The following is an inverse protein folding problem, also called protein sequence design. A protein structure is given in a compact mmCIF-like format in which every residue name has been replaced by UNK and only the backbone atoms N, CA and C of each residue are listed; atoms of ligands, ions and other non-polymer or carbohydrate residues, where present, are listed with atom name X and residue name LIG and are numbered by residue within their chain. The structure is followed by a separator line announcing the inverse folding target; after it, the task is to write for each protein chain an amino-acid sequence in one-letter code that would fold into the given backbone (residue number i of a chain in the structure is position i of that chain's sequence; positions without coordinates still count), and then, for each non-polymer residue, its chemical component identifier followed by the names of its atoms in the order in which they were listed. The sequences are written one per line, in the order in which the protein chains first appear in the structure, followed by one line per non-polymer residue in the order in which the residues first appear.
data_IF_297819534912
#
_entry.id   IF_297819534912
#
_cell.length_a   1.000
_cell.length_b   1.000
_cell.length_c   1.000
_cell.angle_alpha   90.00
_cell.angle_beta   90.00
_cell.angle_gamma   90.00
#
_symmetry.space_group_name_H-M   'P 1'
#
loop_
_entity.id
_entity.type
_entity.pdbx_description
1 polymer ?
#
# COMPACT_ATOMS: atom_id res chain seq x y z
N UNK A 1 -11.12 6.17 29.10
CA UNK A 1 -10.18 5.67 29.57
C UNK A 1 -9.11 6.03 29.20
N UNK A 2 -8.10 6.77 29.69
CA UNK A 2 -6.43 7.07 29.13
C UNK A 2 -5.44 6.07 29.53
N UNK A 3 -4.64 6.18 28.05
CA UNK A 3 -3.50 5.45 28.50
C UNK A 3 -2.33 6.58 29.82
N UNK A 4 -2.11 5.66 30.70
CA UNK A 4 -0.52 6.17 31.33
C UNK A 4 0.76 6.10 30.68
N UNK A 5 1.29 5.73 29.36
CA UNK A 5 2.56 5.71 28.89
C UNK A 5 2.15 6.47 27.18
N UNK A 6 1.20 6.87 27.05
CA UNK A 6 0.91 7.90 26.08
C UNK A 6 -0.09 8.56 25.90
N UNK A 7 -0.06 9.74 25.00
CA UNK A 7 -1.51 10.84 24.93
C UNK A 7 -3.09 9.81 24.43
N UNK A 8 -2.94 8.61 24.00
CA UNK A 8 -4.44 8.01 24.02
C UNK A 8 -5.27 7.47 24.41
N UNK A 9 -6.50 7.75 24.42
CA UNK A 9 -7.75 7.82 24.88
C UNK A 9 -8.14 6.76 24.57
N UNK A 10 -9.02 6.02 25.41
CA UNK A 10 -10.33 5.12 24.39
C UNK A 10 -11.87 5.14 25.15
N UNK A 11 -12.52 4.85 24.72
CA UNK A 11 -14.08 4.50 24.92
C UNK A 11 -14.74 3.33 25.98
N UNK A 12 -13.20 2.39 25.64
CA UNK A 12 -14.02 1.13 26.71
C UNK A 12 -12.43 0.65 26.98
N UNK A 13 -12.76 0.35 28.32
CA UNK A 13 -11.93 -0.56 29.43
C UNK A 13 -10.78 -1.50 28.53
N UNK A 14 -11.67 -2.45 27.93
CA UNK A 14 -11.12 -3.69 26.88
C UNK A 14 -10.18 -3.05 26.23
N UNK A 15 -10.78 -2.10 25.49
CA UNK A 15 -9.89 -1.23 24.40
C UNK A 15 -8.58 -1.07 24.71
N UNK A 16 -8.40 0.01 26.09
CA UNK A 16 -7.48 0.45 26.97
C UNK A 16 -6.63 -0.74 27.24
N UNK A 17 -7.36 -1.56 27.66
CA UNK A 17 -6.32 -2.99 28.11
C UNK A 17 -5.50 -3.73 27.12
N UNK A 18 -6.16 -3.63 25.79
CA UNK A 18 -5.78 -4.36 24.90
C UNK A 18 -4.15 -3.52 24.38
N UNK A 19 -4.85 -2.09 24.06
CA UNK A 19 -3.85 -1.18 23.84
C UNK A 19 -2.27 -1.31 24.73
N UNK A 20 -2.65 -1.60 25.92
CA UNK A 20 -1.13 -1.23 27.12
C UNK A 20 -0.49 -2.76 26.75
N UNK A 21 -1.14 -3.66 26.43
CA UNK A 21 -0.51 -4.81 25.76
C UNK A 21 0.72 -4.61 24.69
N UNK A 22 0.36 -3.40 23.87
CA UNK A 22 1.11 -2.56 23.01
C UNK A 22 2.58 -2.59 23.79
N UNK A 23 2.49 -1.62 24.36
CA UNK A 23 3.59 -1.20 25.60
C UNK A 23 4.43 -2.06 25.98
N UNK A 24 3.49 -3.43 26.39
CA UNK A 24 4.67 -4.29 27.58
C UNK A 24 5.23 -5.04 26.03
N UNK A 25 4.93 -5.41 25.03
CA UNK A 25 5.44 -5.84 23.86
C UNK A 25 4.42 -7.63 23.86
N UNK A 26 3.72 -8.08 24.83
CA UNK A 26 2.97 -8.98 24.80
C UNK A 26 2.57 -9.27 23.42
N UNK A 27 2.95 -10.85 23.22
CA UNK A 27 2.41 -11.26 22.14
C UNK A 27 1.75 -12.49 22.33
N UNK A 28 0.64 -13.05 22.78
CA UNK A 28 0.32 -14.37 23.78
C UNK A 28 0.09 -15.07 22.13
N UNK A 29 -0.58 -14.77 20.96
CA UNK A 29 -1.17 -15.96 20.03
C UNK A 29 0.16 -16.48 19.61
N UNK A 30 1.18 -17.34 19.63
CA UNK A 30 1.65 -18.03 18.54
C UNK A 30 1.13 -18.51 17.10
N UNK A 31 1.98 -18.92 16.17
CA UNK A 31 1.88 -19.49 15.11
C UNK A 31 2.05 -21.18 15.52
N UNK A 32 1.52 -21.97 14.94
CA UNK A 32 1.65 -23.31 15.32
C UNK A 32 2.85 -24.34 14.05
N UNK A 33 3.21 -23.14 13.12
CA UNK A 33 3.87 -23.80 11.89
C UNK A 33 4.99 -22.94 11.84
N UNK A 34 5.21 -21.57 12.36
CA UNK A 34 6.11 -20.98 12.58
C UNK A 34 6.40 -20.38 13.73
N UNK A 35 7.53 -19.73 13.87
CA UNK A 35 8.02 -18.94 15.35
C UNK A 35 7.48 -17.99 15.66
N UNK A 36 6.02 -16.92 14.76
CA UNK A 36 5.50 -16.12 14.47
C UNK A 36 4.45 -15.58 15.84
N UNK A 37 4.39 -14.82 16.40
CA UNK A 37 4.08 -13.78 17.61
C UNK A 37 2.74 -12.73 16.93
N UNK A 38 1.65 -13.08 17.57
CA UNK A 38 0.64 -11.68 17.63
C UNK A 38 0.07 -11.30 18.78
N UNK A 39 -0.37 -10.31 19.21
CA UNK A 39 -0.98 -9.78 19.72
C UNK A 39 -2.18 -9.55 20.07
N UNK A 40 -3.18 -10.47 18.84
CA UNK A 40 -4.61 -10.83 18.93
C UNK A 40 -4.56 -11.89 17.81
N UNK A 41 -5.85 -12.62 18.61
CA UNK A 41 -6.03 -14.34 18.15
C UNK A 41 -6.13 -13.67 16.53
N UNK A 42 -7.36 -12.55 16.14
CA UNK A 42 -7.54 -12.51 14.72
C UNK A 42 -6.44 -12.51 13.75
N UNK A 43 -5.19 -11.78 14.12
CA UNK A 43 -4.05 -11.56 13.62
C UNK A 43 -3.17 -12.64 13.22
N UNK A 44 -3.62 -13.54 14.69
CA UNK A 44 -3.22 -15.41 14.38
C UNK A 44 -3.80 -15.57 13.00
N UNK A 45 -5.33 -15.85 13.36
CA UNK A 45 -5.93 -16.36 12.34
C UNK A 45 -5.44 -16.18 10.32
N UNK A 46 -5.59 -14.74 10.54
CA UNK A 46 -5.31 -14.00 9.63
C UNK A 46 -4.07 -14.01 8.71
N UNK A 47 -3.15 -14.29 9.76
CA UNK A 47 -1.70 -15.18 9.13
C UNK A 47 -1.35 -16.40 8.60
N UNK A 48 -2.93 -16.91 9.65
CA UNK A 48 -2.69 -19.00 9.32
C UNK A 48 -2.91 -18.94 7.66
N UNK A 49 -3.44 -18.51 7.24
CA UNK A 49 -3.72 -18.05 5.91
C UNK A 49 -2.53 -18.44 4.77
N UNK A 50 -1.48 -17.89 4.80
CA UNK A 50 -0.25 -18.13 4.39
C UNK A 50 -0.16 -19.29 4.37
N UNK A 51 -0.10 -19.97 5.66
CA UNK A 51 0.47 -21.96 5.53
C UNK A 51 -0.78 -22.22 4.67
N UNK A 52 -1.92 -22.03 4.75
CA UNK A 52 -3.30 -22.40 3.96
C UNK A 52 -3.11 -22.28 2.53
N UNK A 53 -2.71 -21.05 2.35
CA UNK A 53 -2.84 -20.20 0.70
C UNK A 53 -4.04 -20.63 0.47
N UNK A 54 -4.57 -20.57 1.56
CA UNK A 54 -6.59 -19.93 0.89
C UNK A 54 -7.21 -18.59 0.35
N UNK A 55 -7.53 -18.51 -0.38
CA UNK A 55 -8.04 -17.10 -0.48
C UNK A 55 -9.55 -17.06 -0.82
N UNK A 56 -10.27 -16.71 0.54
CA UNK A 56 -11.76 -17.09 0.76
C UNK A 56 -12.28 -15.79 -0.25
N UNK A 57 -11.68 -14.78 -0.40
CA UNK A 57 -12.27 -13.46 -0.42
C UNK A 57 -12.26 -13.35 -2.17
N UNK A 58 -12.92 -13.72 -2.65
CA UNK A 58 -13.52 -13.70 -4.40
C UNK A 58 -14.04 -12.48 -5.01
N UNK A 59 -13.20 -11.83 -6.14
CA UNK A 59 -13.91 -10.56 -7.01
C UNK A 59 -15.06 -11.34 -7.71
N UNK A 60 -16.12 -10.45 -7.93
CA UNK A 60 -17.06 -10.71 -8.54
C UNK A 60 -17.20 -10.57 -9.88
N UNK A 61 -16.48 -9.65 -10.32
CA UNK A 61 -15.73 -8.94 -11.51
C UNK A 61 -14.88 -9.47 -12.41
N UNK A 62 -14.20 -10.54 -11.94
CA UNK A 62 -13.36 -11.25 -12.58
C UNK A 62 -12.77 -12.57 -11.77
N UNK A 63 -11.69 -13.08 -11.91
CA UNK A 63 -11.28 -14.46 -11.27
C UNK A 63 -10.53 -14.41 -10.29
N UNK A 64 -10.22 -13.13 -9.76
CA UNK A 64 -8.94 -12.50 -8.61
C UNK A 64 -9.78 -13.34 -7.47
N UNK A 65 -8.98 -13.85 -6.46
CA UNK A 65 -9.12 -14.33 -5.54
C UNK A 65 -8.26 -13.36 -4.43
N UNK A 66 -8.56 -13.26 -3.26
CA UNK A 66 -7.47 -12.90 -2.28
C UNK A 66 -7.33 -13.43 -0.41
N UNK A 67 -6.82 -13.36 -0.05
CA UNK A 67 -6.49 -14.01 1.27
C UNK A 67 -6.92 -12.42 2.31
N UNK A 68 -7.41 -12.04 2.44
CA UNK A 68 -7.54 -10.55 3.35
C UNK A 68 -9.08 -9.81 2.26
N UNK A 69 -10.03 -9.47 3.13
CA UNK A 69 -11.02 -8.74 2.37
C UNK A 69 -10.54 -7.36 1.99
N UNK A 70 -9.74 -6.37 2.64
CA UNK A 70 -9.09 -5.62 2.67
C UNK A 70 -8.48 -5.25 1.08
N UNK A 71 -7.81 -6.82 1.04
CA UNK A 71 -7.06 -6.52 -0.20
C UNK A 71 -8.12 -6.43 -1.30
N UNK A 72 -9.19 -7.12 -1.76
CA UNK A 72 -10.24 -7.55 -2.24
C UNK A 72 -10.97 -5.79 -2.71
N UNK A 73 -11.31 -5.65 -1.47
CA UNK A 73 -11.86 -3.86 -1.59
C UNK A 73 -11.05 -2.99 -2.17
N UNK A 74 -9.40 -3.01 -2.02
CA UNK A 74 -8.60 -2.18 -2.76
C UNK A 74 -8.88 -2.78 -4.20
N UNK A 75 -8.46 -4.13 -4.11
CA UNK A 75 -8.82 -4.77 -6.13
C UNK A 75 -9.95 -3.88 -6.31
N UNK A 76 -10.76 -3.46 -5.99
CA UNK A 76 -11.84 -3.52 -7.24
C UNK A 76 -12.19 -2.06 -7.15
N UNK A 77 -11.10 -0.62 -6.85
CA UNK A 77 -10.88 0.14 -7.47
C UNK A 77 -10.24 -0.06 -8.84
N UNK A 78 -9.62 -1.04 -9.44
CA UNK A 78 -8.82 -1.27 -10.06
C UNK A 78 -10.31 -1.21 -11.73
N UNK A 79 -11.74 -1.84 -10.96
CA UNK A 79 -12.32 -2.11 -11.85
C UNK A 79 -13.43 -0.53 -12.28
N UNK A 80 -13.45 0.23 -11.57
CA UNK A 80 -14.32 1.41 -11.69
C UNK A 80 -13.36 2.46 -11.72
N UNK A 81 -11.80 2.39 -12.20
CA UNK A 81 -11.24 3.23 -12.29
C UNK A 81 -10.78 4.74 -11.28
N UNK A 82 -11.51 4.17 -9.98
CA UNK A 82 -11.37 5.17 -8.94
C UNK A 82 -10.00 5.65 -8.45
N UNK A 83 -9.59 6.81 -8.25
CA UNK A 83 -8.25 7.64 -8.01
C UNK A 83 -8.47 8.10 -6.61
N UNK A 84 -9.41 7.74 -5.62
CA UNK A 84 -9.91 9.10 -4.85
C UNK A 84 -8.57 10.01 -4.02
N UNK A 85 -7.32 9.25 -4.27
CA UNK A 85 -6.06 10.07 -3.71
C UNK A 85 -5.25 10.86 -4.72
N UNK A 86 -5.80 12.52 -4.59
CA UNK A 86 -4.99 13.26 -5.19
C UNK A 86 -3.69 14.11 -4.72
N UNK A 87 -2.80 13.89 -5.64
CA UNK A 87 -1.79 14.90 -5.30
C UNK A 87 -2.21 16.39 -5.00
N UNK A 88 -1.42 16.68 -4.00
CA UNK A 88 -1.43 18.74 -4.02
C UNK A 88 -0.58 19.52 -4.88
N UNK A 89 0.60 19.03 -4.78
CA UNK A 89 1.14 19.37 -5.78
C UNK A 89 1.25 19.14 -7.52
N UNK A 90 0.42 18.68 -7.83
CA UNK A 90 0.56 18.19 -9.26
C UNK A 90 -1.23 17.46 -9.73
N UNK A 91 -1.45 17.47 -11.05
CA UNK A 91 -3.09 16.52 -11.23
C UNK A 91 -2.94 15.32 -10.83
N UNK A 92 -2.15 14.62 -11.18
CA UNK A 92 -1.61 12.62 -10.62
C UNK A 92 -2.75 12.66 -9.49
N UNK A 93 -3.81 11.28 -9.83
CA UNK A 93 -4.64 10.77 -8.78
C UNK A 93 -4.33 9.62 -8.73
N UNK A 94 -4.29 8.80 -7.42
CA UNK A 94 -3.88 7.20 -7.40
C UNK A 94 -4.96 6.92 -6.44
N UNK A 95 -4.86 5.34 -7.16
CA UNK A 95 -6.02 4.29 -6.03
C UNK A 95 -5.10 4.21 -4.91
N UNK A 96 -4.29 4.34 -4.44
CA UNK A 96 -4.06 3.91 -3.00
C UNK A 96 -3.30 5.13 -2.24
N UNK A 97 -3.17 5.51 -1.14
CA UNK A 97 -2.64 5.80 -0.20
C UNK A 97 -0.93 6.02 -0.25
N UNK A 98 -1.01 4.46 -0.08
CA UNK A 98 0.78 4.88 -0.07
C UNK A 98 1.25 4.84 -1.34
N UNK A 99 0.82 4.99 -2.68
CA UNK A 99 1.02 5.66 -3.84
C UNK A 99 1.01 6.96 -4.08
N UNK A 100 0.36 7.57 -3.38
CA UNK A 100 0.02 9.00 -2.92
C UNK A 100 1.78 9.08 -2.45
N UNK A 101 1.55 9.08 -1.25
CA UNK A 101 2.42 8.89 0.09
C UNK A 101 4.14 8.93 -0.84
N UNK A 102 4.31 8.03 -1.91
CA UNK A 102 5.81 7.97 -2.30
C UNK A 102 5.57 8.46 -3.71
N UNK A 103 4.92 9.14 -3.92
CA UNK A 103 4.62 10.48 -5.10
C UNK A 103 4.92 11.20 -4.12
N UNK A 104 4.43 11.75 -3.19
CA UNK A 104 4.27 13.01 -2.98
C UNK A 104 6.17 13.76 -2.72
N UNK A 105 7.06 11.96 -1.95
CA UNK A 105 8.00 11.77 -1.81
C UNK A 105 8.98 12.23 -2.86
N UNK A 106 8.67 12.14 -4.35
CA UNK A 106 9.62 12.41 -5.33
C UNK A 106 9.44 13.76 -5.73
N UNK A 107 8.47 14.70 -5.42
CA UNK A 107 7.67 16.32 -5.37
C UNK A 107 9.25 16.75 -4.67
N UNK A 108 9.86 15.84 -3.28
CA UNK A 108 11.13 16.20 -2.49
C UNK A 108 12.47 15.88 -2.67
N UNK A 109 12.92 15.12 -3.65
CA UNK A 109 13.94 14.35 -4.18
C UNK A 109 14.46 15.87 -5.27
N UNK A 110 15.72 16.44 -4.86
CA UNK A 110 15.52 16.99 -6.12
C UNK A 110 16.00 16.48 -7.43
N UNK A 111 14.90 17.00 -8.16
CA UNK A 111 14.66 15.80 -9.66
C UNK A 111 15.15 16.52 -10.19
N UNK A 112 16.16 16.96 -11.09
CA UNK A 112 16.85 17.84 -12.03
C UNK A 112 16.37 17.59 -13.09
N UNK A 113 16.11 16.40 -13.26
CA UNK A 113 15.17 16.03 -14.65
C UNK A 113 13.83 16.36 -14.91
N UNK A 114 13.93 17.46 -15.89
CA UNK A 114 11.61 17.40 -16.47
C UNK A 114 11.60 17.33 -17.44
N UNK A 115 10.34 16.13 -18.12
CA UNK A 115 10.37 16.79 -19.38
C UNK A 115 9.69 17.67 -19.88
N UNK A 116 10.37 17.93 -21.16
CA UNK A 116 9.96 19.10 -21.56
C UNK A 116 8.52 19.42 -22.59
N UNK A 117 8.04 18.07 -22.79
CA UNK A 117 6.55 17.64 -23.16
C UNK A 117 5.53 17.95 -21.91
N UNK A 118 5.62 17.22 -21.16
CA UNK A 118 4.82 17.21 -20.14
C UNK A 118 5.04 17.71 -18.84
N UNK A 119 6.38 18.34 -18.25
CA UNK A 119 7.03 18.11 -17.18
C UNK A 119 6.77 17.82 -15.87
N UNK A 120 6.90 16.65 -16.10
CA UNK A 120 6.95 15.51 -15.26
C UNK A 120 8.38 15.70 -14.59
N UNK A 121 8.65 15.21 -13.42
CA UNK A 121 9.73 15.30 -13.11
C UNK A 121 10.63 14.28 -12.86
N UNK A 122 11.78 13.48 -12.81
CA UNK A 122 12.80 12.62 -12.73
C UNK A 122 13.60 12.85 -11.87
N UNK A 123 14.35 11.83 -10.60
CA UNK A 123 15.43 11.33 -9.69
C UNK A 123 16.64 11.29 -10.85
N UNK A 124 16.46 10.48 -12.06
CA UNK A 124 17.29 10.52 -13.41
C UNK A 124 16.76 10.66 -14.63
N UNK A 125 18.14 10.55 -15.15
CA UNK A 125 18.03 11.00 -17.00
C UNK A 125 17.37 9.76 -17.35
N UNK A 126 18.05 8.62 -16.79
CA UNK A 126 17.63 7.11 -17.65
C UNK A 126 16.37 7.42 -17.49
N UNK A 127 15.51 7.46 -16.21
CA UNK A 127 14.03 7.52 -16.04
C UNK A 127 13.43 8.30 -16.70
N UNK A 128 13.60 9.86 -16.89
CA UNK A 128 13.11 10.60 -18.33
C UNK A 128 13.02 9.92 -19.23
N UNK A 129 14.56 9.06 -19.62
CA UNK A 129 14.10 8.66 -21.29
C UNK A 129 13.11 7.78 -21.58
N UNK A 130 13.16 6.57 -20.20
CA UNK A 130 12.27 5.53 -20.50
C UNK A 130 10.96 6.41 -20.45
N UNK A 131 10.17 7.39 -19.81
CA UNK A 131 9.49 7.95 -19.77
C UNK A 131 9.13 8.42 -21.45
N UNK A 132 9.66 9.30 -21.50
CA UNK A 132 9.74 9.76 -23.06
C UNK A 132 9.25 9.03 -24.35
N UNK A 133 10.51 7.67 -23.89
CA UNK A 133 9.97 6.41 -25.41
C UNK A 133 8.66 6.27 -24.77
N UNK A 134 7.81 5.75 -23.39
CA UNK A 134 6.62 4.80 -23.19
C UNK A 134 5.89 5.47 -23.88
N UNK A 135 5.90 7.09 -23.55
CA UNK A 135 5.01 7.80 -23.06
C UNK A 135 4.48 8.82 -24.18
N UNK A 136 5.51 9.13 -24.93
CA UNK A 136 5.89 10.22 -26.06
C UNK A 136 5.60 10.01 -27.36
N UNK A 137 6.72 8.84 -27.35
CA UNK A 137 7.22 8.43 -28.59
C UNK A 137 6.56 7.04 -28.94
N UNK A 138 6.14 5.95 -28.21
CA UNK A 138 5.60 4.68 -28.34
C UNK A 138 6.66 3.97 -29.19
N UNK A 139 6.81 2.51 -28.54
CA UNK A 139 7.37 1.63 -28.86
C UNK A 139 8.27 1.35 -30.36
N UNK A 140 8.56 2.04 -31.31
CA UNK A 140 9.29 1.56 -32.18
C UNK A 140 10.59 0.78 -32.11
N UNK A 141 10.68 -0.74 -32.51
CA UNK A 141 11.97 -1.26 -32.55
C UNK A 141 12.52 -0.51 -33.65
N UNK A 142 13.49 -0.16 -33.14
CA UNK A 142 15.11 0.23 -34.31
C UNK A 142 15.13 -1.25 -34.78
N UNK A 143 15.23 -1.10 -36.06
CA UNK A 143 15.83 -1.66 -37.21
C UNK A 143 17.12 -1.43 -37.08
N UNK A 144 18.18 -2.03 -36.56
CA UNK A 144 19.70 -1.63 -36.80
C UNK A 144 20.09 -2.27 -38.20
N UNK A 145 20.25 -1.20 -39.45
CA UNK A 145 21.00 -1.51 -40.22
C UNK A 145 23.14 -1.67 -40.26
#
# INVERSE_FOLDING_TARGET
FSCTVCPMSFTKLSALKRHLSTHAGQQPYQCSICSTRFRRISYLKNHMIIHTGEKPYKCNLCSAKFSQRATLFRHRAVHNKERPYQCTSCPMKFNQRSSLVRHMLSHNRDMPFSCNQCHDKFTSEETLKEHIIKVHIGDFPFEVN
#
